data_IF_103380505033
#
_entry.id   IF_103380505033
#
_cell.length_a   1.000
_cell.length_b   1.000
_cell.length_c   1.000
_cell.angle_alpha   90.00
_cell.angle_beta   90.00
_cell.angle_gamma   90.00
#
_symmetry.space_group_name_H-M   'P 1'
#
loop_
_entity.id
_entity.type
_entity.pdbx_description
1 polymer ?
#
# COMPACT_ATOMS: atom_id res chain seq x y z
N UNK A 1 -9.96 -63.03 -6.48
CA UNK A 1 -8.11 -62.59 -7.67
C UNK A 1 -8.35 -61.51 -7.12
N UNK A 2 -7.08 -60.63 -6.89
CA UNK A 2 -6.92 -59.29 -7.02
C UNK A 2 -7.33 -58.61 -8.71
N UNK A 3 -7.60 -57.66 -8.74
CA UNK A 3 -6.37 -56.27 -8.51
C UNK A 3 -6.95 -54.86 -8.20
N UNK A 4 -6.41 -54.00 -7.87
CA UNK A 4 -6.07 -52.59 -8.39
C UNK A 4 -6.31 -51.92 -9.43
N UNK A 5 -7.23 -50.66 -9.33
CA UNK A 5 -6.28 -49.67 -10.00
C UNK A 5 -6.69 -48.46 -8.99
N UNK A 6 -6.68 -47.78 -9.07
CA UNK A 6 -5.30 -46.88 -8.65
C UNK A 6 -6.19 -45.49 -9.14
N UNK A 7 -6.24 -44.60 -8.69
CA UNK A 7 -5.92 -43.14 -9.21
C UNK A 7 -6.43 -42.13 -10.14
N UNK A 8 -7.27 -41.37 -9.35
CA UNK A 8 -6.89 -40.11 -9.86
C UNK A 8 -7.79 -38.82 -8.75
N UNK A 9 -7.42 -38.81 -7.10
CA UNK A 9 -7.12 -38.04 -6.59
C UNK A 9 -6.26 -36.80 -7.71
N UNK A 10 -6.57 -35.68 -7.88
CA UNK A 10 -6.01 -34.39 -7.86
C UNK A 10 -6.52 -33.05 -8.77
N UNK A 11 -6.86 -32.18 -8.26
CA UNK A 11 -6.50 -30.87 -8.62
C UNK A 11 -7.83 -29.85 -9.37
N UNK A 12 -8.75 -29.46 -8.75
CA UNK A 12 -8.64 -27.87 -8.69
C UNK A 12 -9.98 -27.85 -7.80
N UNK A 13 -9.42 -27.83 -6.59
CA UNK A 13 -9.58 -26.61 -5.41
C UNK A 13 -8.68 -25.41 -5.59
N UNK A 14 -8.64 -24.76 -6.18
CA UNK A 14 -7.43 -23.88 -5.68
C UNK A 14 -8.00 -22.20 -5.34
N UNK A 15 -7.91 -22.41 -4.22
CA UNK A 15 -6.97 -21.03 -3.39
C UNK A 15 -8.30 -20.14 -3.18
N UNK A 16 -9.41 -20.55 -2.71
CA UNK A 16 -10.37 -19.33 -1.32
C UNK A 16 -9.29 -19.05 -0.28
N UNK A 17 -8.00 -18.33 -0.57
CA UNK A 17 -7.46 -19.13 0.92
C UNK A 17 -6.98 -16.54 0.78
N UNK A 18 -7.84 -16.44 2.24
CA UNK A 18 -7.33 -15.55 3.17
C UNK A 18 -6.99 -14.37 3.03
N UNK A 19 -8.21 -13.70 2.28
CA UNK A 19 -8.34 -11.90 2.72
C UNK A 19 -9.28 -11.54 4.16
N UNK A 20 -8.08 -12.30 5.46
CA UNK A 20 -8.53 -11.69 6.59
C UNK A 20 -7.85 -10.43 6.39
N UNK A 21 -9.08 -9.14 6.58
CA UNK A 21 -8.62 -8.10 6.82
C UNK A 21 -8.04 -8.16 8.16
N UNK A 22 -6.34 -8.26 8.12
CA UNK A 22 -5.91 -7.84 9.47
C UNK A 22 -6.42 -6.88 10.31
N UNK A 23 -6.57 -7.14 12.12
CA UNK A 23 -6.82 -6.25 12.62
C UNK A 23 -5.53 -5.01 12.80
N UNK A 24 -5.59 -4.05 12.24
CA UNK A 24 -4.70 -3.57 12.69
C UNK A 24 -5.15 -2.76 14.07
N UNK A 25 -3.76 -3.04 15.30
CA UNK A 25 -3.47 -2.04 16.22
C UNK A 25 -3.50 -0.94 16.22
N UNK A 26 -4.51 -0.06 16.64
CA UNK A 26 -4.57 1.67 16.86
C UNK A 26 -4.45 2.00 18.28
N UNK A 27 -3.18 2.68 18.46
CA UNK A 27 -3.11 3.49 19.66
C UNK A 27 -4.32 4.29 19.86
N UNK A 28 -4.27 4.89 21.32
CA UNK A 28 -5.42 6.18 21.89
C UNK A 28 -5.02 6.98 20.99
N UNK A 29 -4.50 7.56 20.36
CA UNK A 29 -3.80 8.98 20.08
C UNK A 29 -4.25 8.72 18.63
N UNK A 30 -4.00 7.16 17.79
CA UNK A 30 -4.39 7.22 16.66
C UNK A 30 -6.29 6.79 16.55
N UNK A 31 -6.42 6.49 17.47
CA UNK A 31 -8.06 6.82 17.90
C UNK A 31 -8.68 8.03 17.25
N UNK A 32 -7.94 9.11 18.43
CA UNK A 32 -8.68 10.45 18.24
C UNK A 32 -8.28 10.82 17.32
N UNK A 33 -7.48 10.72 16.15
CA UNK A 33 -7.32 10.98 15.21
C UNK A 33 -8.36 11.06 14.15
N UNK A 34 -8.40 9.48 14.25
CA UNK A 34 -9.07 9.38 13.00
C UNK A 34 -10.85 9.55 13.37
N UNK A 35 -11.06 9.43 14.80
CA UNK A 35 -12.54 10.33 15.04
C UNK A 35 -12.70 11.46 14.72
N UNK A 36 -11.70 12.09 15.23
CA UNK A 36 -11.59 13.82 14.47
C UNK A 36 -11.21 13.77 13.37
N UNK A 37 -10.47 13.33 11.90
CA UNK A 37 -10.94 12.87 10.62
C UNK A 37 -11.70 12.26 10.23
N UNK A 38 -12.62 11.49 11.03
CA UNK A 38 -14.61 11.37 10.50
C UNK A 38 -15.22 12.52 10.69
N UNK A 39 -15.20 13.61 11.87
CA UNK A 39 -15.84 14.34 12.21
C UNK A 39 -16.15 15.64 11.22
N UNK A 40 -14.90 15.58 10.88
CA UNK A 40 -14.28 16.52 10.04
C UNK A 40 -15.05 16.29 8.54
N UNK A 41 -14.61 15.49 8.11
CA UNK A 41 -14.17 14.65 6.58
C UNK A 41 -15.81 13.78 6.36
N UNK A 42 -16.10 13.38 7.19
CA UNK A 42 -17.54 12.45 7.44
C UNK A 42 -16.53 11.38 6.63
N UNK A 43 -15.59 11.01 6.12
CA UNK A 43 -15.25 9.91 5.39
C UNK A 43 -14.90 8.96 6.67
N UNK A 44 -15.00 7.94 6.34
CA UNK A 44 -14.15 6.34 7.12
C UNK A 44 -12.75 6.68 6.88
N UNK A 45 -12.11 7.06 7.61
CA UNK A 45 -10.62 6.36 8.08
C UNK A 45 -9.88 4.93 8.42
N UNK A 46 -9.43 3.79 8.02
CA UNK A 46 -9.35 2.45 8.36
C UNK A 46 -7.99 2.78 9.34
N UNK A 47 -7.08 3.62 9.07
CA UNK A 47 -5.66 3.63 10.00
C UNK A 47 -5.52 4.91 9.84
N UNK A 48 -4.40 5.52 10.81
CA UNK A 48 -3.51 7.05 10.82
C UNK A 48 -2.32 6.35 11.06
N UNK A 49 -1.07 6.94 10.33
CA UNK A 49 -0.19 6.83 10.37
C UNK A 49 0.63 8.40 10.67
N UNK A 50 2.14 8.12 11.51
CA UNK A 50 2.20 9.96 12.19
C UNK A 50 3.67 9.49 11.80
N UNK A 51 3.96 10.39 10.63
CA UNK A 51 5.24 10.59 10.29
C UNK A 51 5.97 11.78 10.92
N UNK A 52 6.31 11.33 12.05
CA UNK A 52 6.93 12.46 12.55
C UNK A 52 8.14 13.30 12.39
N UNK A 53 8.88 12.45 11.36
CA UNK A 53 10.04 13.12 11.06
C UNK A 53 9.75 14.24 9.82
N UNK A 54 8.63 14.28 9.02
CA UNK A 54 8.12 14.96 8.10
C UNK A 54 7.00 15.84 8.54
N UNK A 55 6.70 16.11 10.07
CA UNK A 55 5.31 16.57 10.71
C UNK A 55 4.29 16.27 9.95
N UNK A 56 3.79 14.84 9.44
CA UNK A 56 2.93 14.62 8.70
C UNK A 56 1.88 13.60 8.99
N UNK A 57 0.76 13.52 9.32
CA UNK A 57 -0.19 12.47 9.42
C UNK A 57 -0.84 12.19 7.94
N UNK A 58 -0.30 10.83 7.73
CA UNK A 58 -1.06 10.07 6.80
C UNK A 58 -2.28 9.09 6.99
N UNK A 59 -3.29 9.68 6.64
CA UNK A 59 -4.62 9.06 6.98
C UNK A 59 -4.99 7.80 5.81
N UNK A 60 -5.35 6.90 6.34
CA UNK A 60 -5.34 5.80 5.02
C UNK A 60 -7.04 5.61 4.92
N UNK A 61 -7.73 6.03 3.58
CA UNK A 61 -9.14 6.22 3.75
C UNK A 61 -9.32 4.76 2.63
N UNK A 62 -10.53 4.55 3.12
CA UNK A 62 -11.58 3.20 2.51
C UNK A 62 -11.45 3.26 0.73
N UNK A 63 -11.40 2.56 -0.29
CA UNK A 63 -11.83 2.43 -1.33
C UNK A 63 -12.84 3.47 -1.79
N UNK A 64 -13.08 4.38 -2.56
CA UNK A 64 -14.50 5.26 -3.20
C UNK A 64 -14.50 6.41 -2.33
N UNK A 65 -13.78 6.64 -0.80
CA UNK A 65 -13.99 7.66 -0.02
C UNK A 65 -12.93 8.92 0.15
N UNK A 66 -12.17 9.04 -1.20
CA UNK A 66 -10.94 9.85 -1.26
C UNK A 66 -11.64 11.46 -1.83
N UNK A 67 -13.03 11.08 -2.67
CA UNK A 67 -13.45 12.17 -2.39
C UNK A 67 -13.97 13.41 -1.23
N UNK A 68 -14.86 12.66 -0.55
CA UNK A 68 -15.19 12.69 0.48
C UNK A 68 -14.13 13.03 1.33
N UNK A 69 -13.45 12.49 1.54
CA UNK A 69 -12.12 12.70 2.27
C UNK A 69 -11.42 14.23 2.15
N UNK A 70 -11.35 14.34 0.48
CA UNK A 70 -10.75 15.85 0.13
C UNK A 70 -11.55 16.66 0.48
N UNK A 71 -12.78 16.67 0.11
CA UNK A 71 -14.06 17.90 0.52
C UNK A 71 -13.96 18.80 -0.96
N UNK A 72 -14.71 20.09 -1.23
CA UNK A 72 -14.89 20.49 -2.18
C UNK A 72 -13.60 21.55 -2.48
N UNK A 73 -13.20 21.54 -3.51
CA UNK A 73 -12.04 22.40 -3.48
C UNK A 73 -10.52 22.04 -2.29
N UNK A 74 -10.58 20.37 -1.91
CA UNK A 74 -9.62 20.63 -0.79
C UNK A 74 -9.86 20.90 0.77
N UNK A 75 -11.57 21.61 0.87
CA UNK A 75 -11.98 22.02 2.01
C UNK A 75 -11.67 21.29 3.88
N UNK A 76 -11.86 20.11 3.25
CA UNK A 76 -11.67 18.76 4.53
C UNK A 76 -10.80 18.93 4.80
N UNK A 77 -9.35 18.87 4.05
CA UNK A 77 -8.44 18.76 4.18
C UNK A 77 -6.98 19.50 4.70
N UNK A 78 -7.68 20.93 4.17
CA UNK A 78 -6.97 22.56 4.87
C UNK A 78 -7.61 22.40 6.19
N UNK A 79 -8.94 21.84 6.48
CA UNK A 79 -9.64 22.29 7.59
C UNK A 79 -8.89 21.34 9.10
N UNK A 80 -8.45 20.11 8.40
CA UNK A 80 -7.68 18.93 9.01
C UNK A 80 -6.47 19.78 9.40
N UNK A 81 -5.32 20.10 8.37
CA UNK A 81 -4.36 20.68 8.32
C UNK A 81 -4.38 21.45 9.45
N UNK A 82 -5.25 22.90 9.14
CA UNK A 82 -5.47 23.74 10.11
C UNK A 82 -5.59 23.65 11.99
N UNK A 83 -6.49 22.04 12.42
CA UNK A 83 -6.97 21.56 13.69
C UNK A 83 -5.34 21.23 13.84
N UNK A 84 -5.02 20.29 13.40
CA UNK A 84 -3.23 19.16 13.32
C UNK A 84 -2.44 20.08 13.70
N UNK A 85 -2.67 21.34 12.73
CA UNK A 85 -1.28 21.90 12.77
C UNK A 85 -0.11 21.11 12.31
N UNK A 86 -0.57 20.66 11.14
CA UNK A 86 0.46 19.42 10.56
C UNK A 86 -0.17 19.06 9.29
N UNK A 87 0.80 18.32 8.48
CA UNK A 87 0.98 18.02 7.04
C UNK A 87 -0.11 17.32 7.14
N UNK A 88 -1.30 17.47 6.11
CA UNK A 88 -2.45 15.96 6.22
C UNK A 88 -2.26 15.33 4.91
N UNK A 89 -2.10 14.17 4.42
CA UNK A 89 -1.77 13.11 3.65
C UNK A 89 -3.27 12.41 3.67
N UNK A 90 -3.40 11.78 2.54
CA UNK A 90 -4.46 10.81 2.24
C UNK A 90 -3.91 10.08 1.56
N UNK A 91 -4.33 8.22 1.84
CA UNK A 91 -4.27 6.88 0.98
C UNK A 91 -4.88 6.51 0.74
N UNK A 92 -6.01 6.31 -0.18
CA UNK A 92 -6.87 5.41 -0.29
C UNK A 92 -6.02 3.75 -0.23
N UNK A 93 -6.72 2.45 0.39
CA UNK A 93 -7.12 1.67 0.56
C UNK A 93 -7.23 0.67 -0.67
N UNK A 94 -6.26 -0.38 -0.82
CA UNK A 94 -7.11 -1.70 -2.07
C UNK A 94 -6.68 -2.89 -1.09
N UNK A 95 -7.34 -3.50 -1.20
CA UNK A 95 -7.17 -5.03 -0.60
C UNK A 95 -6.43 -5.63 -1.73
N UNK A 96 -5.99 -5.39 -2.83
CA UNK A 96 -5.24 -5.94 -3.77
C UNK A 96 -3.40 -5.08 -3.35
N UNK A 97 -2.71 -6.09 -2.92
CA UNK A 97 -1.28 -5.74 -2.81
C UNK A 97 -0.54 -4.93 -3.98
N UNK A 98 -1.05 -5.42 -4.94
CA UNK A 98 -0.31 -4.67 -6.81
C UNK A 98 -0.97 -3.33 -6.68
N UNK A 99 -2.16 -3.50 -6.48
CA UNK A 99 -2.74 -1.77 -6.70
C UNK A 99 -2.82 -1.04 -5.69
N UNK A 100 -2.77 -1.52 -4.49
CA UNK A 100 -2.20 -0.33 -3.22
C UNK A 100 -0.86 -0.36 -3.09
N UNK A 101 -0.04 -1.00 -3.61
CA UNK A 101 1.57 -0.24 -4.05
C UNK A 101 1.75 0.59 -5.67
N UNK A 102 1.15 0.17 -6.48
CA UNK A 102 1.06 1.32 -7.16
C UNK A 102 0.17 2.64 -6.62
N UNK A 103 -0.72 2.27 -6.38
CA UNK A 103 -1.02 3.33 -5.42
C UNK A 103 -0.05 4.30 -4.62
N UNK A 104 0.29 3.95 -3.67
CA UNK A 104 1.34 4.34 -2.90
C UNK A 104 2.69 5.53 -3.42
N UNK A 105 3.18 4.46 -4.64
CA UNK A 105 4.41 4.78 -5.63
C UNK A 105 3.79 5.79 -6.96
N UNK A 106 2.48 6.66 -6.52
CA UNK A 106 2.17 7.03 -7.77
C UNK A 106 1.97 6.24 -9.09
N UNK A 107 0.79 5.51 -9.42
CA UNK A 107 0.31 4.64 -10.88
C UNK A 107 1.27 4.75 -12.15
N UNK A 108 1.51 6.30 -11.74
CA UNK A 108 1.82 6.59 -13.42
C UNK A 108 3.22 6.37 -13.50
N UNK A 109 3.97 6.23 -12.65
CA UNK A 109 5.55 6.05 -12.29
C UNK A 109 5.76 4.64 -12.06
N UNK A 110 4.75 3.85 -12.07
CA UNK A 110 5.54 2.08 -11.93
C UNK A 110 4.63 0.95 -13.19
N UNK A 111 5.29 0.66 -13.60
CA UNK A 111 5.50 -0.36 -14.93
C UNK A 111 4.46 -1.63 -14.49
N UNK A 112 5.29 -1.76 -13.25
CA UNK A 112 4.97 -3.55 -12.74
C UNK A 112 5.49 -3.73 -11.30
N UNK A 113 4.71 -4.10 -10.94
CA UNK A 113 4.74 -5.10 -9.70
C UNK A 113 4.50 -6.98 -9.23
N UNK A 114 5.95 -7.20 -8.93
CA UNK A 114 5.82 -9.13 -8.56
C UNK A 114 5.65 -8.61 -7.46
N UNK A 115 5.15 -10.02 -6.93
CA UNK A 115 5.09 -10.12 -5.49
C UNK A 115 5.76 -11.59 -6.07
N UNK A 116 6.70 -11.67 -5.21
CA UNK A 116 7.71 -13.08 -4.47
C UNK A 116 7.61 -13.77 -3.14
N UNK A 117 7.92 -14.94 -2.89
CA UNK A 117 7.91 -15.70 -2.17
C UNK A 117 9.44 -15.57 -1.79
N UNK A 118 10.27 -15.61 -1.14
CA UNK A 118 11.72 -15.99 -0.31
C UNK A 118 11.64 -17.90 -0.21
N UNK A 119 13.11 -17.86 -0.06
CA UNK A 119 13.46 -19.21 0.31
C UNK A 119 12.94 -19.29 1.57
N UNK A 120 13.15 -18.53 2.39
CA UNK A 120 12.76 -18.16 4.00
C UNK A 120 11.15 -18.41 4.69
N UNK A 121 10.72 -18.48 3.56
CA UNK A 121 9.05 -18.08 3.14
C UNK A 121 8.70 -16.61 3.49
N UNK A 122 9.60 -15.57 3.46
CA UNK A 122 8.71 -13.91 3.60
C UNK A 122 8.68 -13.58 2.32
N UNK A 123 7.68 -12.48 2.75
CA UNK A 123 7.21 -12.07 0.60
C UNK A 123 7.77 -10.97 0.42
N UNK A 124 7.81 -10.55 -1.01
CA UNK A 124 8.48 -9.75 -1.07
C UNK A 124 8.58 -8.82 -2.28
N UNK A 125 8.15 -7.72 -2.97
CA UNK A 125 7.69 -6.72 -3.62
C UNK A 125 8.93 -6.56 -4.44
N UNK A 126 8.58 -6.46 -6.22
CA UNK A 126 9.88 -6.27 -6.58
C UNK A 126 8.59 -4.75 -7.54
N UNK A 127 9.05 -3.63 -7.56
CA UNK A 127 8.71 -2.65 -8.34
C UNK A 127 9.22 -2.21 -9.45
N UNK A 128 8.82 -2.46 -10.55
CA UNK A 128 9.87 -1.85 -11.60
C UNK A 128 9.13 -1.23 -12.17
N UNK A 129 9.97 0.23 -12.55
CA UNK A 129 10.32 1.25 -13.31
C UNK A 129 10.86 1.79 -14.44
N UNK A 130 10.71 2.73 -14.85
CA UNK A 130 11.79 3.31 -16.29
C UNK A 130 12.81 3.97 -15.33
N UNK A 131 13.81 3.63 -16.13
CA UNK A 131 15.08 4.35 -15.57
C UNK A 131 15.25 5.99 -15.13
N UNK A 132 14.63 6.71 -16.21
CA UNK A 132 14.80 7.89 -15.77
C UNK A 132 13.54 8.39 -14.90
N UNK A 133 12.13 7.39 -14.43
CA UNK A 133 11.40 7.75 -13.55
C UNK A 133 11.92 7.38 -12.05
N UNK A 134 13.08 6.55 -11.57
CA UNK A 134 13.72 5.99 -10.71
C UNK A 134 13.42 6.85 -9.74
N UNK A 135 14.22 8.28 -9.95
CA UNK A 135 14.50 8.84 -8.57
C UNK A 135 13.09 9.39 -8.06
N UNK A 136 12.56 9.50 -9.09
CA UNK A 136 10.78 10.36 -9.15
C UNK A 136 9.84 9.56 -7.70
N UNK A 137 10.24 8.03 -8.11
CA UNK A 137 9.62 6.83 -7.71
C UNK A 137 10.16 6.81 -6.02
N UNK A 138 11.17 6.38 -5.93
CA UNK A 138 12.11 7.00 -4.74
C UNK A 138 11.74 7.77 -3.42
N UNK A 139 11.73 8.99 -4.15
CA UNK A 139 11.19 10.21 -3.64
C UNK A 139 12.84 10.49 -2.92
N UNK A 140 12.56 12.14 -2.90
CA UNK A 140 13.56 12.66 -1.76
C UNK A 140 13.96 11.79 -0.62
N UNK A 141 15.75 11.72 -0.26
CA UNK A 141 15.84 10.88 0.42
C UNK A 141 15.22 9.33 0.91
N UNK A 142 14.81 8.98 -0.25
CA UNK A 142 13.63 7.72 -0.42
C UNK A 142 12.95 7.71 0.56
N UNK A 143 11.63 8.71 0.79
CA UNK A 143 10.63 8.39 1.61
C UNK A 143 9.55 8.13 0.75
N UNK A 144 9.14 8.29 -0.76
CA UNK A 144 8.25 7.24 -0.78
C UNK A 144 8.57 6.20 -1.24
N UNK A 145 9.74 5.55 -0.82
CA UNK A 145 10.06 3.81 -0.78
C UNK A 145 10.07 3.70 1.01
N UNK A 146 10.50 4.39 1.66
CA UNK A 146 10.13 3.98 2.85
C UNK A 146 8.37 3.69 3.20
N UNK A 147 7.91 4.68 2.66
CA UNK A 147 6.56 4.68 3.07
C UNK A 147 5.96 3.60 2.02
N UNK A 148 6.64 3.43 1.10
CA UNK A 148 5.54 1.69 0.53
C UNK A 148 6.16 0.54 0.94
N UNK A 149 7.40 0.19 1.88
CA UNK A 149 7.58 -0.54 2.76
C UNK A 149 6.77 -0.71 4.14
N UNK A 150 6.63 0.23 4.57
CA UNK A 150 5.91 0.62 5.66
C UNK A 150 4.38 -0.21 5.60
N UNK A 151 3.93 0.44 4.58
CA UNK A 151 2.11 0.27 4.06
C UNK A 151 2.09 -1.57 3.74
N UNK A 152 3.16 -1.90 3.09
CA UNK A 152 3.77 -3.52 2.53
C UNK A 152 3.62 -4.35 3.43
N UNK A 153 4.30 -4.05 4.51
CA UNK A 153 4.50 -4.47 5.52
C UNK A 153 3.67 -4.46 6.62
N UNK A 154 3.15 -3.25 6.87
CA UNK A 154 1.51 -3.06 7.97
C UNK A 154 0.56 -3.96 7.20
N UNK A 155 0.39 -4.18 6.22
CA UNK A 155 -0.62 -4.38 4.99
C UNK A 155 -0.92 -5.87 4.89
N UNK A 156 0.19 -6.25 4.04
CA UNK A 156 0.38 -7.42 3.35
C UNK A 156 1.32 -8.69 3.89
N UNK A 157 2.06 -8.07 5.21
CA UNK A 157 2.79 -8.72 5.81
C UNK A 157 4.55 -8.61 4.60
N UNK A 158 4.42 -7.76 3.88
CA UNK A 158 5.85 -7.84 2.72
C UNK A 158 6.59 -7.27 3.59
N UNK A 159 7.95 -8.08 3.33
CA UNK A 159 8.85 -7.92 4.49
C UNK A 159 10.00 -7.00 3.80
N UNK A 160 10.14 -6.81 2.65
CA UNK A 160 10.62 -6.39 1.62
C UNK A 160 10.14 -5.83 0.45
N UNK A 161 10.63 -4.72 0.00
CA UNK A 161 10.36 -3.82 -1.13
C UNK A 161 11.65 -3.07 -2.22
N UNK A 162 11.72 -3.88 -3.29
CA UNK A 162 12.57 -3.07 -4.03
C UNK A 162 11.97 -2.90 -5.02
N UNK A 163 12.98 -1.49 -5.28
CA UNK A 163 12.55 -0.38 -6.69
C UNK A 163 13.40 -0.63 -7.77
N UNK A 164 13.37 -1.37 -8.71
CA UNK A 164 14.41 -2.01 -9.85
C UNK A 164 13.49 -1.21 -11.07
N UNK A 165 14.80 -0.40 -11.94
CA UNK A 165 14.70 -0.24 -13.56
C UNK A 165 15.48 -0.77 -13.72
N UNK A 166 15.07 -1.69 -15.02
CA UNK A 166 15.56 -2.29 -15.74
C UNK A 166 16.49 -1.71 -16.75
N UNK A 167 17.66 -1.58 -17.12
CA UNK A 167 18.51 -0.64 -18.02
C UNK A 167 17.55 -1.44 -19.34
N UNK A 168 16.97 -1.45 -20.28
CA UNK A 168 16.91 -1.81 -21.41
C UNK A 168 18.19 -1.94 -22.05
N UNK A 169 19.08 -2.55 -22.27
CA UNK A 169 20.20 -3.53 -22.69
C UNK A 169 19.75 -2.83 -24.28
N UNK A 170 20.72 -2.37 -25.10
CA UNK A 170 20.25 -1.56 -26.19
C UNK A 170 20.67 -3.02 -27.08
N UNK A 171 19.78 -3.20 -27.66
CA UNK A 171 20.23 -4.35 -28.54
C UNK A 171 20.60 -3.59 -30.14
N UNK A 172 21.79 -3.46 -29.76
CA UNK A 172 22.39 -3.24 -31.17
C UNK A 172 21.80 -4.27 -32.06
N UNK A 173 21.39 -3.39 -33.45
CA UNK A 173 21.11 -4.48 -34.75
C UNK A 173 22.22 -4.81 -35.34
#
# INVERSE_FOLDING_TARGET
>A
MTFNHGLNESKKEFNNTNIMTRSIKLSTDQMRLISLFQNVTKATARDCLDDEKQNKIIFVVNEGKMGLAIGKGGSNIKSLQNILKRNVELVEYFDDPIKFLKNILNPKLVNEVKLDTKPDGSSQATIIVDHGKKGLVVGREGRNAERARLFAKRYFDISSVLINSPQVAQLEM
#
